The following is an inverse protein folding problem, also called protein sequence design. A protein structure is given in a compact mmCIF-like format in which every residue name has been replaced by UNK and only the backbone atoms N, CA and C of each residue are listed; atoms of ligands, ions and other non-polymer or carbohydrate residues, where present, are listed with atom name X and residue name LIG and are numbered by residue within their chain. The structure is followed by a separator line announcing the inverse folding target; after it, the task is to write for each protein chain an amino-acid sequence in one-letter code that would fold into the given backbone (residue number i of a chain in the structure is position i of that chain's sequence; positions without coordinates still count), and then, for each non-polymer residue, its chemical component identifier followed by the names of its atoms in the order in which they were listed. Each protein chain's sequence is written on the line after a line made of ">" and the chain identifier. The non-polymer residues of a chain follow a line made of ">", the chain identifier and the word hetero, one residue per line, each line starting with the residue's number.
data_IF_568290590812
#
_entry.id   IF_568290590812
#
_cell.length_a   1.000
_cell.length_b   1.000
_cell.length_c   1.000
_cell.angle_alpha   90.00
_cell.angle_beta   90.00
_cell.angle_gamma   90.00
#
_symmetry.space_group_name_H-M   'P 1'
#
loop_
_entity.id
_entity.type
_entity.pdbx_description
1 polymer ?
#
# COMPACT_ATOMS: atom_id res chain seq x y z
N UNK A 1 59.26 13.30 15.25
CA UNK A 1 58.82 12.77 13.93
C UNK A 1 58.50 11.63 14.09
N UNK A 2 57.35 11.14 12.96
CA UNK A 2 55.81 10.59 13.48
C UNK A 2 54.96 10.55 14.89
N UNK A 3 53.69 11.34 14.06
CA UNK A 3 52.39 11.36 14.71
C UNK A 3 51.88 11.70 13.69
N UNK A 4 51.17 11.37 12.81
CA UNK A 4 50.18 11.67 11.76
C UNK A 4 49.54 10.81 11.21
N UNK A 5 49.36 9.69 11.74
CA UNK A 5 48.10 8.39 10.54
C UNK A 5 47.14 7.91 11.36
N UNK A 6 46.91 7.94 12.63
CA UNK A 6 45.66 7.00 13.26
C UNK A 6 44.59 7.36 13.29
N UNK A 7 43.80 8.95 13.07
CA UNK A 7 42.68 9.30 12.52
C UNK A 7 42.14 9.56 11.76
N UNK A 8 42.85 8.93 10.30
CA UNK A 8 41.69 9.21 9.27
C UNK A 8 41.02 7.76 8.60
N UNK A 9 42.03 6.91 9.53
CA UNK A 9 40.97 5.38 9.39
C UNK A 9 39.71 5.52 10.21
N UNK A 10 39.33 6.18 11.27
CA UNK A 10 38.28 5.88 11.89
C UNK A 10 36.84 6.97 11.58
N UNK A 11 37.33 7.65 11.08
CA UNK A 11 36.52 8.50 9.96
C UNK A 11 35.95 8.20 9.35
N UNK A 12 36.39 7.41 8.25
CA UNK A 12 35.86 6.54 7.14
C UNK A 12 35.28 5.24 7.61
N UNK A 13 35.42 4.50 8.52
CA UNK A 13 34.81 3.86 9.24
C UNK A 13 33.52 3.87 9.76
N UNK A 14 33.28 5.27 10.62
CA UNK A 14 32.26 5.62 10.90
C UNK A 14 31.43 5.87 9.98
N UNK A 15 31.55 6.81 8.72
CA UNK A 15 30.91 6.79 8.10
C UNK A 15 30.00 6.10 6.96
N UNK A 16 30.91 5.03 6.97
CA UNK A 16 30.20 3.89 5.97
C UNK A 16 29.30 3.00 6.51
N UNK A 17 29.58 3.24 7.99
CA UNK A 17 28.55 2.08 9.13
C UNK A 17 27.24 3.00 9.10
N UNK A 18 27.46 4.51 9.41
CA UNK A 18 26.36 5.03 8.99
C UNK A 18 25.59 4.98 7.59
N UNK A 19 26.14 5.25 6.61
CA UNK A 19 25.41 5.06 5.52
C UNK A 19 24.99 3.51 5.48
N UNK A 20 25.15 2.47 5.70
CA UNK A 20 24.61 0.94 5.85
C UNK A 20 23.14 1.14 7.06
N UNK A 21 23.29 2.14 7.65
CA UNK A 21 21.87 1.95 8.06
C UNK A 21 20.68 2.34 7.66
N UNK A 22 20.99 3.02 6.37
CA UNK A 22 19.51 3.94 6.17
C UNK A 22 18.42 2.79 4.78
N UNK A 23 19.11 2.22 4.24
CA UNK A 23 18.01 1.22 3.75
C UNK A 23 17.58 0.04 4.42
N UNK A 24 17.22 -0.67 5.33
CA UNK A 24 16.62 -1.32 5.56
C UNK A 24 15.22 -1.19 5.59
N UNK A 25 14.54 -0.76 4.31
CA UNK A 25 12.96 -0.95 4.53
C UNK A 25 11.90 -1.76 5.84
N UNK A 26 11.83 -1.26 6.92
CA UNK A 26 11.12 -1.79 7.07
C UNK A 26 10.40 -2.74 6.75
N UNK A 27 10.43 -3.86 7.19
CA UNK A 27 9.22 -5.07 6.33
C UNK A 27 7.82 -4.35 7.15
N UNK A 28 7.05 -4.49 6.10
CA UNK A 28 5.44 -4.24 6.27
C UNK A 28 4.96 -5.27 6.88
N UNK A 29 3.88 -4.91 8.59
CA UNK A 29 3.37 -5.83 9.01
C UNK A 29 2.42 -5.78 8.30
N UNK A 30 1.87 -7.52 7.71
CA UNK A 30 0.83 -7.98 7.26
C UNK A 30 0.57 -8.92 7.90
N UNK A 31 -0.90 -8.41 8.42
CA UNK A 31 -2.27 -9.05 8.74
C UNK A 31 -2.52 -10.08 7.69
N UNK A 32 -2.73 -11.54 7.67
CA UNK A 32 -2.94 -12.46 6.60
C UNK A 32 -4.59 -12.61 6.66
N UNK A 33 -5.07 -13.53 5.83
CA UNK A 33 -6.68 -13.51 5.57
C UNK A 33 -6.80 -14.03 6.91
N UNK A 34 -6.31 -15.18 7.54
CA UNK A 34 -6.38 -16.49 8.25
C UNK A 34 -6.60 -15.60 9.88
N UNK A 35 -5.93 -14.64 9.77
CA UNK A 35 -6.06 -13.59 11.16
C UNK A 35 -7.22 -12.56 11.52
N UNK A 36 -7.23 -12.08 10.27
CA UNK A 36 -8.52 -11.13 10.34
C UNK A 36 -10.23 -12.34 10.13
N UNK A 37 -9.84 -13.34 9.54
CA UNK A 37 -10.60 -14.13 9.49
C UNK A 37 -11.80 -13.85 8.15
N UNK A 38 -10.78 -14.00 7.18
CA UNK A 38 -11.37 -13.73 6.13
C UNK A 38 -12.35 -14.67 5.47
N UNK A 39 -13.37 -14.91 4.82
CA UNK A 39 -14.32 -15.25 3.99
C UNK A 39 -13.58 -16.21 2.77
N UNK A 40 -13.71 -17.21 2.29
CA UNK A 40 -13.78 -18.27 1.50
C UNK A 40 -14.18 -16.79 0.23
N UNK A 41 -13.07 -16.88 -0.88
CA UNK A 41 -13.41 -16.06 -2.09
C UNK A 41 -14.76 -16.89 -2.89
N UNK A 42 -15.68 -16.13 -3.36
CA UNK A 42 -17.09 -17.46 -4.08
C UNK A 42 -15.91 -17.89 -5.51
N UNK A 43 -15.27 -17.59 -6.28
CA UNK A 43 -14.23 -18.03 -6.78
C UNK A 43 -13.29 -17.60 -7.19
N UNK A 44 -11.82 -18.66 -7.53
CA UNK A 44 -10.97 -18.29 -7.46
C UNK A 44 -10.20 -16.93 -8.06
N UNK A 45 -9.51 -16.20 -7.66
CA UNK A 45 -9.07 -14.53 -8.17
C UNK A 45 -8.80 -14.98 -9.48
N UNK A 46 -8.40 -14.29 -10.63
CA UNK A 46 -7.81 -14.33 -11.52
C UNK A 46 -6.40 -13.56 -11.40
N UNK A 47 -4.99 -13.79 -11.96
CA UNK A 47 -4.33 -13.53 -11.84
C UNK A 47 -4.00 -12.21 -12.55
N UNK A 48 -3.04 -11.33 -12.39
CA UNK A 48 -2.43 -10.12 -13.21
C UNK A 48 -2.19 -10.62 -14.28
N UNK A 49 -2.74 -9.97 -15.22
CA UNK A 49 -2.07 -9.79 -16.97
C UNK A 49 -0.39 -9.29 -16.69
N UNK A 50 0.10 -8.48 -16.10
CA UNK A 50 1.29 -7.36 -16.18
C UNK A 50 1.51 -7.63 -14.64
N UNK A 51 2.97 -8.44 -14.55
CA UNK A 51 3.12 -9.11 -13.05
C UNK A 51 4.79 -8.84 -13.65
N UNK A 52 5.73 -8.38 -12.95
CA UNK A 52 5.05 -7.08 -12.06
C UNK A 52 4.51 -6.39 -12.21
N UNK A 53 3.42 -5.60 -10.99
CA UNK A 53 2.57 -4.67 -11.64
C UNK A 53 3.14 -3.38 -12.02
N UNK A 54 2.71 -2.48 -12.88
CA UNK A 54 3.06 -1.16 -13.72
C UNK A 54 2.69 0.08 -12.68
N UNK A 55 1.60 -0.30 -11.74
CA UNK A 55 1.11 0.71 -11.03
C UNK A 55 0.87 0.45 -10.17
N UNK A 56 0.65 0.96 -9.09
CA UNK A 56 -0.09 1.45 -7.97
C UNK A 56 -1.16 2.15 -7.42
N UNK A 57 -2.69 2.21 -7.14
CA UNK A 57 -3.49 2.95 -7.40
C UNK A 57 -4.06 3.14 -5.69
N UNK A 58 -3.89 4.46 -5.24
CA UNK A 58 -4.33 4.41 -3.87
C UNK A 58 -5.62 5.02 -3.44
N UNK A 59 -6.62 4.39 -2.29
CA UNK A 59 -7.76 4.65 -2.51
C UNK A 59 -7.71 4.62 -1.09
N UNK A 60 -9.36 5.63 -0.66
CA UNK A 60 -9.67 5.52 0.92
C UNK A 60 -10.96 4.64 0.75
N UNK A 61 -11.53 4.34 2.07
CA UNK A 61 -12.35 3.24 1.95
C UNK A 61 -13.59 4.30 2.12
N UNK A 62 -13.39 5.64 2.85
CA UNK A 62 -14.66 6.19 3.47
C UNK A 62 -14.96 5.89 4.70
N UNK A 63 -15.99 6.44 5.61
CA UNK A 63 -16.38 6.48 7.10
C UNK A 63 -15.28 6.54 7.83
N UNK A 64 -15.76 5.98 8.85
CA UNK A 64 -14.70 5.82 9.86
C UNK A 64 -13.54 4.97 9.83
N UNK A 65 -12.31 5.86 10.37
CA UNK A 65 -10.64 4.64 10.45
C UNK A 65 -10.61 3.72 11.62
N UNK A 66 -9.66 3.36 12.01
CA UNK A 66 -9.57 2.40 12.47
C UNK A 66 -7.88 2.47 13.38
N UNK A 67 -7.46 2.35 14.53
CA UNK A 67 -6.42 2.88 15.37
C UNK A 67 -5.95 1.30 16.20
N UNK A 68 -6.67 0.29 16.22
CA UNK A 68 -6.82 -0.54 16.98
C UNK A 68 -6.67 -2.06 15.80
N UNK A 69 -5.56 -3.06 15.48
CA UNK A 69 -6.02 -4.01 15.00
C UNK A 69 -7.06 -4.77 15.10
N UNK A 70 -7.30 -4.77 16.23
CA UNK A 70 -9.03 -5.43 15.95
C UNK A 70 -10.18 -4.56 15.44
N UNK A 71 -10.26 -3.51 15.51
CA UNK A 71 -10.71 -2.34 15.18
C UNK A 71 -10.71 -2.45 13.21
N UNK A 72 -9.36 -2.54 12.81
CA UNK A 72 -9.03 -2.34 11.37
C UNK A 72 -9.39 -4.00 11.18
N UNK A 73 -9.50 -5.18 11.99
CA UNK A 73 -9.57 -6.80 11.38
C UNK A 73 -11.24 -6.52 11.04
N UNK A 74 -11.99 -5.94 11.91
CA UNK A 74 -13.37 -5.89 11.75
C UNK A 74 -13.95 -5.06 10.55
N UNK A 75 -13.33 -3.82 10.65
CA UNK A 75 -13.66 -3.09 9.13
C UNK A 75 -13.04 -3.64 8.23
N UNK A 76 -12.09 -4.50 8.03
CA UNK A 76 -11.36 -5.22 6.69
C UNK A 76 -13.06 -6.28 6.42
N UNK A 77 -12.93 -7.23 7.38
CA UNK A 77 -14.15 -7.61 7.39
C UNK A 77 -15.78 -7.62 6.73
N UNK A 78 -15.84 -6.40 7.33
CA UNK A 78 -16.56 -5.74 6.63
C UNK A 78 -17.07 -5.24 5.30
N UNK A 79 -16.22 -4.47 4.53
CA UNK A 79 -15.38 -4.08 3.48
C UNK A 79 -15.43 -5.75 2.62
N UNK A 80 -15.08 -6.52 3.46
CA UNK A 80 -15.42 -7.74 2.57
C UNK A 80 -16.43 -8.65 2.04
N UNK A 81 -17.36 -8.51 3.19
CA UNK A 81 -18.71 -8.84 2.92
C UNK A 81 -19.48 -7.57 2.66
N UNK A 82 -19.44 -6.31 2.53
CA UNK A 82 -19.79 -5.23 1.81
C UNK A 82 -20.21 -5.72 -0.12
N UNK A 83 -18.55 -6.14 0.22
CA UNK A 83 -18.17 -6.41 -1.58
C UNK A 83 -18.96 -7.63 -2.13
N UNK A 84 -18.92 -8.71 -1.30
CA UNK A 84 -19.78 -10.21 -1.55
C UNK A 84 -20.98 -10.03 -1.20
N UNK A 85 -21.32 -9.25 -0.42
CA UNK A 85 -23.16 -9.50 -0.65
C UNK A 85 -23.54 -8.58 -1.08
N UNK A 86 -23.17 -7.46 -1.30
CA UNK A 86 -23.68 -5.95 -1.81
C UNK A 86 -23.83 -5.64 -2.87
N UNK A 87 -22.21 -6.08 -3.67
CA UNK A 87 -21.59 -5.59 -4.63
C UNK A 87 -21.82 -6.68 -5.86
N UNK A 88 -21.81 -7.74 -5.57
CA UNK A 88 -21.94 -9.22 -5.72
C UNK A 88 -20.78 -9.74 -6.24
N UNK A 89 -19.71 -8.89 -5.53
CA UNK A 89 -18.08 -9.61 -6.02
C UNK A 89 -17.98 -10.56 -5.36
N UNK A 90 -16.54 -11.54 -6.10
CA UNK A 90 -16.15 -12.93 -5.79
C UNK A 90 -15.22 -12.89 -4.22
N UNK A 91 -14.89 -11.70 -3.96
CA UNK A 91 -14.22 -11.40 -2.96
C UNK A 91 -13.66 -9.50 -2.48
N UNK A 92 -13.37 -9.46 -1.47
CA UNK A 92 -12.78 -8.03 -0.94
C UNK A 92 -12.23 -7.17 -2.47
N UNK A 93 -12.59 -6.30 -2.96
CA UNK A 93 -12.00 -5.04 -4.28
C UNK A 93 -10.90 -5.46 -3.87
N UNK A 94 -9.89 -4.62 -2.86
CA UNK A 94 -8.56 -4.08 -2.86
C UNK A 94 -7.26 -5.44 -2.83
N UNK A 95 -6.72 -5.03 -3.05
CA UNK A 95 -5.30 -6.03 -3.14
C UNK A 95 -4.84 -5.76 -1.42
N UNK A 96 -4.78 -4.85 -0.69
CA UNK A 96 -4.51 -4.81 0.68
C UNK A 96 -5.08 -3.39 1.05
N UNK A 97 -5.29 -3.17 2.32
CA UNK A 97 -5.91 -2.27 3.26
C UNK A 97 -4.66 -2.09 4.17
N UNK A 98 -4.62 -0.71 4.54
CA UNK A 98 -3.93 -0.22 5.44
C UNK A 98 -4.47 0.35 6.62
N UNK A 99 -4.35 0.48 8.04
CA UNK A 99 -5.00 0.64 8.93
C UNK A 99 -4.14 1.79 9.90
N UNK A 100 -5.02 2.73 10.48
CA UNK A 100 -4.03 3.94 11.14
C UNK A 100 -2.92 3.07 12.20
N UNK A 101 -3.52 2.01 12.60
CA UNK A 101 -2.51 0.94 13.84
C UNK A 101 -1.26 1.02 12.97
N UNK A 102 -0.96 1.03 11.95
CA UNK A 102 0.22 1.27 11.00
C UNK A 102 0.72 -0.38 10.37
N UNK A 103 -1.07 -1.59 10.38
CA UNK A 103 -0.78 -2.54 9.67
C UNK A 103 -1.49 -2.70 8.63
N UNK A 104 -0.83 -3.36 7.92
CA UNK A 104 -1.16 -3.73 6.17
C UNK A 104 -2.37 -4.76 6.43
N UNK A 105 -3.49 -5.08 5.40
CA UNK A 105 -4.59 -6.33 5.88
C UNK A 105 -4.13 -6.80 4.13
N UNK A 106 -4.22 -8.20 4.23
CA UNK A 106 -4.23 -8.82 3.01
C UNK A 106 -5.15 -9.15 2.69
N UNK A 107 -5.80 -7.80 1.74
CA UNK A 107 -7.11 -8.40 0.79
C UNK A 107 -7.02 -9.67 -0.43
N UNK A 108 -7.19 -9.23 -1.38
CA UNK A 108 -6.53 -10.20 -2.67
C UNK A 108 -4.98 -10.58 -2.56
N UNK A 109 -4.08 -10.08 -2.12
CA UNK A 109 -2.82 -9.91 -1.76
C UNK A 109 -1.99 -9.94 -3.01
N UNK A 110 -0.94 -10.45 -3.40
CA UNK A 110 -0.15 -10.17 -4.51
C UNK A 110 -0.44 -11.02 -5.47
N UNK A 111 -0.17 -10.70 -7.25
CA UNK A 111 -0.24 -11.64 -8.15
C UNK A 111 -1.99 -11.57 -8.89
N UNK A 112 -2.51 -10.86 -7.90
CA UNK A 112 -3.72 -11.65 -7.87
C UNK A 112 -4.52 -9.89 -8.82
N UNK A 113 -5.57 -9.90 -9.85
CA UNK A 113 -6.52 -8.98 -10.12
C UNK A 113 -7.43 -8.27 -9.25
N UNK A 114 -7.31 -7.44 -8.72
CA UNK A 114 -8.48 -6.34 -7.97
C UNK A 114 -9.76 -6.06 -8.64
N UNK A 115 -10.40 -5.76 -7.69
CA UNK A 115 -12.06 -5.20 -8.00
C UNK A 115 -12.10 -3.99 -7.78
N UNK A 116 -10.93 -2.98 -7.55
CA UNK A 116 -11.02 -1.85 -7.47
C UNK A 116 -10.72 -0.65 -8.11
N UNK A 117 -10.43 -0.49 -9.45
CA UNK A 117 -10.14 0.48 -10.50
C UNK A 117 -10.38 0.09 -12.25
N UNK A 118 -11.60 0.09 -12.81
CA UNK A 118 -11.48 0.01 -14.11
C UNK A 118 -10.93 0.91 -14.76
N UNK A 119 -10.05 0.81 -15.87
CA UNK A 119 -9.53 -0.68 -16.52
C UNK A 119 -8.43 -1.08 -15.71
N UNK A 120 -8.16 -0.54 -14.72
CA UNK A 120 -6.53 -0.45 -13.87
C UNK A 120 -6.82 -2.17 -13.36
N UNK A 121 -7.35 -2.72 -13.08
CA UNK A 121 -7.51 -3.88 -12.26
C UNK A 121 -6.68 -4.76 -12.58
N UNK A 122 -6.41 -5.44 -13.57
CA UNK A 122 -5.49 -6.36 -14.14
C UNK A 122 -4.03 -6.22 -14.20
N UNK A 123 -3.41 -4.76 -13.94
CA UNK A 123 -2.49 -4.41 -14.32
C UNK A 123 -1.67 -3.29 -12.42
N UNK A 124 -2.40 -3.28 -11.78
CA UNK A 124 -1.95 -2.33 -10.92
C UNK A 124 -2.34 -3.02 -9.32
N UNK A 125 -1.48 -2.77 -8.31
CA UNK A 125 -1.46 -3.07 -7.03
C UNK A 125 -3.03 -1.82 -6.35
N UNK A 126 -4.21 -2.69 -6.00
CA UNK A 126 -5.25 -1.35 -5.36
C UNK A 126 -4.06 -1.24 -3.90
N UNK A 127 -4.09 -0.25 -3.03
CA UNK A 127 -4.02 -0.53 -1.51
C UNK A 127 -4.96 1.08 -1.47
N UNK A 128 -5.71 0.34 -0.07
CA UNK A 128 -6.57 0.98 0.65
C UNK A 128 -6.47 1.66 2.07
N UNK A 129 -6.20 3.15 2.16
CA UNK A 129 -6.06 3.45 3.57
C UNK A 129 -7.66 3.47 4.21
N UNK A 130 -8.00 2.99 5.27
CA UNK A 130 -8.61 2.57 6.00
C UNK A 130 -9.35 3.71 7.18
N UNK A 131 -10.44 4.49 6.47
CA UNK A 131 -10.91 6.16 6.68
C UNK A 131 -11.53 7.09 5.77
N UNK A 132 -11.42 8.15 5.81
CA UNK A 132 -12.44 9.37 5.26
C UNK A 132 -10.84 10.37 5.05
N UNK A 133 -10.26 10.55 3.92
CA UNK A 133 -9.37 11.69 3.90
C UNK A 133 -10.00 12.64 3.01
N UNK A 134 -10.81 13.20 2.58
CA UNK A 134 -11.74 14.11 2.14
C UNK A 134 -10.81 15.18 2.55
N UNK A 135 -10.99 15.16 3.98
CA UNK A 135 -10.89 16.72 4.98
C UNK A 135 -9.46 16.50 5.50
N UNK A 136 -8.88 15.59 5.93
CA UNK A 136 -7.79 14.87 6.41
C UNK A 136 -6.91 14.57 6.08
N UNK A 137 -5.57 14.02 6.23
CA UNK A 137 -4.57 12.84 5.81
C UNK A 137 -4.25 12.29 7.32
N UNK A 138 -4.11 10.62 6.58
CA UNK A 138 -3.76 9.56 7.52
C UNK A 138 -2.59 9.58 8.05
N UNK A 139 -2.64 8.92 9.36
CA UNK A 139 -1.29 9.52 10.46
C UNK A 139 -0.27 8.76 9.70
N UNK A 140 0.89 8.97 10.70
CA UNK A 140 2.11 8.71 9.96
C UNK A 140 2.59 7.19 9.59
N UNK A 141 1.90 6.75 10.95
CA UNK A 141 1.96 5.14 10.92
C UNK A 141 1.31 4.37 9.43
N UNK A 142 0.05 4.59 9.46
CA UNK A 142 -0.53 4.61 7.75
C UNK A 142 0.25 4.52 6.66
N UNK A 143 0.73 5.71 6.90
CA UNK A 143 1.81 6.38 5.65
C UNK A 143 2.94 5.45 5.73
N UNK A 144 3.61 5.31 6.41
CA UNK A 144 4.63 4.85 6.55
C UNK A 144 4.41 2.96 6.06
N UNK A 145 3.60 2.75 6.78
CA UNK A 145 3.03 1.55 6.02
C UNK A 145 2.55 1.13 5.05
N UNK A 146 1.86 1.75 4.24
CA UNK A 146 1.57 2.20 2.84
C UNK A 146 3.71 2.18 1.97
N UNK A 147 4.40 2.72 2.41
CA UNK A 147 5.73 3.15 1.91
C UNK A 147 6.52 1.76 1.98
N UNK A 148 6.69 1.22 3.33
CA UNK A 148 6.59 0.06 3.28
C UNK A 148 6.39 -1.18 2.34
N UNK A 149 4.96 -1.50 2.15
CA UNK A 149 4.67 -2.24 1.21
C UNK A 149 4.76 -2.03 -0.38
N UNK A 150 5.19 -0.84 -0.16
CA UNK A 150 5.44 -0.97 -1.89
C UNK A 150 6.40 -1.26 -2.04
N UNK A 151 7.81 -0.73 -1.19
CA UNK A 151 9.06 -1.05 -0.96
C UNK A 151 9.22 -2.88 -1.36
N UNK A 152 8.70 -3.43 -0.30
CA UNK A 152 8.53 -4.75 -0.15
C UNK A 152 7.74 -5.57 -1.42
N UNK A 153 6.87 -4.47 -1.99
CA UNK A 153 6.20 -5.42 -3.30
C UNK A 153 7.58 -4.90 -4.13
N UNK A 154 8.04 -3.85 -4.43
CA UNK A 154 9.26 -3.91 -5.64
C UNK A 154 10.46 -4.91 -5.43
N UNK A 155 11.06 -4.76 -3.96
CA UNK A 155 12.29 -5.96 -3.91
C UNK A 155 11.54 -7.64 -3.60
N UNK A 156 10.58 -7.79 -4.12
CA UNK A 156 9.73 -9.51 -3.76
C UNK A 156 9.47 -8.96 -5.59
N UNK A 157 9.36 -8.18 -6.79
CA UNK A 157 9.50 -8.18 -8.27
C UNK A 157 7.39 -8.22 -8.27
N UNK A 158 6.63 -7.96 -7.27
CA UNK A 158 5.45 -7.73 -7.53
C UNK A 158 5.04 -6.35 -8.11
N UNK A 159 5.22 -5.52 -7.73
CA UNK A 159 5.78 -4.49 -8.34
C UNK A 159 6.52 -4.24 -9.29
N UNK A 160 6.91 -3.16 -10.22
CA UNK A 160 7.81 -2.75 -11.41
C UNK A 160 8.97 -1.93 -10.47
N UNK A 161 10.15 -1.91 -10.49
CA UNK A 161 10.89 -0.64 -9.73
C UNK A 161 10.52 0.89 -10.72
N UNK A 162 9.82 0.88 -12.02
CA UNK A 162 9.91 2.07 -12.27
C UNK A 162 8.03 2.25 -12.11
N UNK A 163 7.31 1.59 -11.40
CA UNK A 163 5.96 1.45 -11.23
C UNK A 163 5.68 3.55 -11.07
N UNK A 164 3.98 3.22 -11.94
CA UNK A 164 3.45 4.77 -11.53
C UNK A 164 2.22 4.85 -10.44
N UNK A 165 2.60 5.54 -9.40
CA UNK A 165 1.27 5.38 -8.32
C UNK A 165 0.27 6.73 -8.46
N UNK A 166 -0.62 6.27 -8.73
CA UNK A 166 -1.90 6.93 -9.12
C UNK A 166 -3.40 7.10 -7.64
N UNK A 167 -3.52 7.99 -7.77
CA UNK A 167 -4.74 8.05 -6.88
C UNK A 167 -6.01 7.83 -7.55
N UNK A 168 -7.10 6.89 -7.21
CA UNK A 168 -8.21 6.24 -7.94
C UNK A 168 -9.03 7.20 -8.71
N UNK A 169 -9.21 8.48 -8.54
CA UNK A 169 -9.47 9.51 -9.34
C UNK A 169 -8.87 10.05 -10.60
N UNK A 170 -7.90 9.14 -10.39
CA UNK A 170 -7.05 9.45 -12.21
C UNK A 170 -7.34 8.46 -13.06
N UNK A 171 -8.37 7.45 -12.79
CA UNK A 171 -8.45 6.18 -13.05
C UNK A 171 -9.96 6.06 -13.72
N UNK A 172 -11.01 6.11 -12.81
CA UNK A 172 -11.93 6.52 -12.53
C UNK A 172 -12.82 7.81 -12.53
N UNK A 173 -14.19 8.53 -12.17
CA UNK A 173 -14.63 8.87 -11.99
C UNK A 173 -15.27 9.00 -10.75
N UNK A 174 -14.51 9.49 -9.66
CA UNK A 174 -14.87 9.75 -8.23
C UNK A 174 -13.81 10.23 -7.54
N UNK A 175 -14.18 10.86 -6.19
CA UNK A 175 -13.83 11.36 -5.27
C UNK A 175 -12.68 11.20 -4.40
N UNK A 176 -12.56 9.56 -4.53
CA UNK A 176 -11.49 8.70 -3.96
C UNK A 176 -9.74 8.80 -4.50
N UNK A 177 -8.82 9.25 -3.60
CA UNK A 177 -9.04 9.19 -2.34
C UNK A 177 -9.44 10.28 -1.39
N UNK A 178 -9.90 10.70 -1.80
CA UNK A 178 -10.10 12.14 -0.67
C UNK A 178 -9.29 13.28 -1.27
N UNK A 179 -9.67 14.60 -0.76
CA UNK A 179 -9.12 15.89 -1.35
C UNK A 179 -7.26 15.48 -1.17
N UNK A 180 -7.68 15.68 0.42
CA UNK A 180 -6.23 15.42 1.72
C UNK A 180 -5.40 15.09 0.81
N UNK A 181 -5.73 13.47 1.28
CA UNK A 181 -4.88 12.51 1.19
C UNK A 181 -4.51 12.29 -0.65
N UNK A 182 -5.41 12.72 -1.75
CA UNK A 182 -4.92 12.73 -3.02
C UNK A 182 -3.71 13.72 -2.96
N UNK A 183 -3.81 15.43 -2.39
CA UNK A 183 -2.67 16.08 -2.40
C UNK A 183 -1.55 15.27 -1.71
N UNK A 184 -1.67 14.81 -0.67
CA UNK A 184 -0.29 14.29 -0.19
C UNK A 184 0.18 12.95 -1.27
N UNK A 185 -0.42 12.54 -1.92
CA UNK A 185 0.21 11.45 -2.50
C UNK A 185 1.07 11.84 -3.79
N UNK A 186 0.32 13.33 -4.25
CA UNK A 186 1.09 14.02 -5.56
C UNK A 186 2.98 13.87 -4.73
N UNK A 187 3.20 14.09 -3.78
CA UNK A 187 4.71 14.22 -3.62
C UNK A 187 5.23 12.84 -2.97
N UNK A 188 5.02 11.92 -2.74
CA UNK A 188 5.01 10.43 -2.73
C UNK A 188 5.94 10.33 -4.23
N UNK A 189 6.75 9.57 -3.68
CA UNK A 189 7.83 9.01 -5.14
C UNK A 189 6.92 8.28 -6.05
N UNK A 190 7.44 8.44 -7.33
CA UNK A 190 6.87 7.28 -8.92
C UNK A 190 5.58 8.39 -8.75
N UNK A 191 4.93 9.31 -8.34
CA UNK A 191 3.98 9.80 -8.62
C UNK A 191 3.78 10.22 -10.31
N UNK A 192 2.85 9.91 -10.74
CA UNK A 192 2.87 10.67 -12.07
C UNK A 192 0.91 10.83 -12.37
N UNK A 193 0.96 11.70 -13.57
CA UNK A 193 -0.14 12.04 -13.90
C UNK A 193 -0.50 10.82 -15.15
N UNK A 194 -2.08 10.74 -15.15
CA UNK A 194 -2.63 9.65 -16.49
C UNK A 194 -2.92 10.80 -17.05
N UNK A 195 -2.16 10.70 -18.34
CA UNK A 195 -2.73 11.86 -19.43
C UNK A 195 -4.06 10.76 -20.12
N UNK A 196 -5.27 11.64 -19.93
CA UNK A 196 -6.45 11.04 -20.13
C UNK A 196 -6.39 10.95 -21.51
#
# INVERSE_FOLDING_TARGET
>A
MYIATTTTLIFVTVYVILIAQETAANSPNIIFRTEWNAREPKSQASILKLKPAPYVIIHHSVGPGCETQAACQLKVKQFQNEHMNKRGWTDIGYNFLVGEDGNVYEGRGWGKKGAHSIPFNNKSIGICIIGDYRNRTPNAAAVQAVANLIAYGVENNEIKSDYKLLGHRQTWQTECPGNSLYTMIKSWPHWSEVNK
#
